data_IF_913950368105
#
_entry.id   IF_913950368105
#
_cell.length_a   1.000
_cell.length_b   1.000
_cell.length_c   1.000
_cell.angle_alpha   90.00
_cell.angle_beta   90.00
_cell.angle_gamma   90.00
#
_symmetry.space_group_name_H-M   'P 1'
#
loop_
_entity.id
_entity.type
_entity.pdbx_description
1 polymer ?
#
# COMPACT_ATOMS: atom_id res chain seq x y z
N UNK A 1 -13.01 -6.39 19.83
CA UNK A 1 -14.53 -5.58 20.49
C UNK A 1 -15.40 -5.45 19.45
N UNK A 2 -16.47 -5.74 19.40
CA UNK A 2 -17.18 -5.78 17.89
C UNK A 2 -17.97 -4.23 17.54
N UNK A 3 -16.91 -3.49 17.22
CA UNK A 3 -16.84 -2.07 16.50
C UNK A 3 -17.97 -2.53 15.58
N UNK A 4 -19.27 -1.82 14.77
CA UNK A 4 -19.65 -2.27 13.66
C UNK A 4 -20.83 -3.56 13.73
N UNK A 5 -20.78 -3.68 15.11
CA UNK A 5 -21.91 -5.28 15.01
C UNK A 5 -23.43 -4.84 14.85
N UNK A 6 -24.39 -5.43 13.81
CA UNK A 6 -25.41 -5.05 13.42
C UNK A 6 -26.29 -6.57 14.17
N UNK A 7 -27.77 -5.95 15.01
CA UNK A 7 -28.30 -6.54 16.09
C UNK A 7 -29.66 -7.71 14.68
N UNK A 8 -29.01 -9.15 15.42
CA UNK A 8 -30.71 -9.67 14.42
C UNK A 8 -31.43 -9.43 14.11
N UNK A 9 -32.21 -9.84 13.36
CA UNK A 9 -33.89 -9.26 13.06
C UNK A 9 -34.73 -10.46 12.43
N UNK A 10 -35.89 -10.55 12.83
CA UNK A 10 -36.21 -11.43 12.78
C UNK A 10 -37.86 -10.80 12.29
N UNK A 11 -38.47 -11.42 11.36
CA UNK A 11 -39.86 -11.08 10.94
C UNK A 11 -40.83 -12.08 11.23
N UNK A 12 -41.65 -11.90 12.12
CA UNK A 12 -42.79 -13.04 12.79
C UNK A 12 -44.12 -12.50 12.43
N UNK A 13 -45.08 -13.49 12.18
CA UNK A 13 -46.33 -12.81 12.04
C UNK A 13 -47.16 -12.76 13.48
N UNK A 14 -47.85 -11.59 13.18
CA UNK A 14 -48.27 -11.38 14.96
C UNK A 14 -49.90 -11.62 14.64
N UNK A 15 -50.25 -11.39 13.71
CA UNK A 15 -51.65 -11.68 12.94
C UNK A 15 -51.93 -12.18 12.02
N UNK A 16 -53.47 -12.56 11.78
CA UNK A 16 -53.40 -12.53 10.37
C UNK A 16 -52.93 -12.09 9.44
N UNK A 17 -53.20 -10.53 9.65
CA UNK A 17 -52.53 -9.48 8.75
C UNK A 17 -51.77 -8.65 9.22
N UNK A 18 -51.08 -8.87 9.99
CA UNK A 18 -49.52 -8.22 9.84
C UNK A 18 -48.55 -8.80 10.22
N UNK A 19 -47.32 -8.63 9.88
CA UNK A 19 -46.23 -9.55 10.80
C UNK A 19 -45.05 -7.69 10.82
N UNK A 20 -44.60 -8.49 11.73
CA UNK A 20 -43.71 -7.55 12.77
C UNK A 20 -41.93 -7.68 12.89
N UNK A 21 -41.05 -6.98 12.21
CA UNK A 21 -39.72 -7.13 12.53
C UNK A 21 -39.73 -6.90 14.33
N UNK A 22 -38.84 -7.80 14.55
CA UNK A 22 -38.42 -8.18 16.47
C UNK A 22 -36.83 -8.18 16.16
N UNK A 23 -36.05 -7.71 16.92
CA UNK A 23 -34.93 -7.76 17.29
C UNK A 23 -34.49 -9.73 18.07
N UNK A 24 -33.60 -10.30 17.26
CA UNK A 24 -33.16 -12.18 18.15
C UNK A 24 -32.16 -11.60 18.85
N UNK A 25 -32.41 -11.40 19.74
CA UNK A 25 -31.38 -11.07 20.70
C UNK A 25 -30.52 -12.54 21.44
N UNK A 26 -29.63 -12.76 20.87
CA UNK A 26 -28.74 -14.04 21.56
C UNK A 26 -28.32 -13.43 23.31
N UNK A 27 -28.43 -15.17 23.72
CA UNK A 27 -28.09 -14.63 25.33
C UNK A 27 -26.78 -13.99 25.65
N UNK A 28 -25.99 -13.85 25.00
CA UNK A 28 -24.49 -12.57 25.06
C UNK A 28 -24.88 -11.61 25.02
N UNK A 29 -25.75 -10.98 23.78
CA UNK A 29 -26.03 -9.46 24.16
C UNK A 29 -26.94 -9.69 24.99
N UNK A 30 -27.93 -10.49 25.28
CA UNK A 30 -29.26 -10.00 26.95
C UNK A 30 -27.52 -9.86 27.65
N UNK A 31 -26.94 -10.75 28.20
CA UNK A 31 -25.64 -10.16 29.62
C UNK A 31 -25.19 -8.78 29.06
N UNK A 32 -24.96 -8.49 27.90
CA UNK A 32 -24.38 -6.95 27.35
C UNK A 32 -25.52 -6.04 28.04
N UNK A 33 -26.87 -6.42 27.70
CA UNK A 33 -27.71 -5.30 28.01
C UNK A 33 -27.35 -4.91 29.39
N UNK A 34 -27.63 -6.33 30.59
CA UNK A 34 -27.76 -5.90 31.34
C UNK A 34 -25.99 -5.38 32.19
N UNK A 35 -25.39 -5.72 31.95
CA UNK A 35 -23.79 -5.41 32.09
C UNK A 35 -23.84 -3.51 31.57
N UNK A 36 -24.31 -3.17 30.88
CA UNK A 36 -25.23 -2.14 30.48
C UNK A 36 -25.32 -1.04 31.34
N UNK A 37 -26.61 -1.50 31.80
CA UNK A 37 -27.68 -1.29 32.67
C UNK A 37 -26.47 -0.81 34.37
N UNK A 38 -26.00 -1.50 34.59
CA UNK A 38 -25.14 -1.58 35.74
C UNK A 38 -24.72 -0.29 36.06
N UNK A 39 -23.61 -0.65 34.54
CA UNK A 39 -22.83 0.79 34.21
C UNK A 39 -22.67 2.17 34.03
N UNK A 40 -24.35 2.08 33.24
CA UNK A 40 -24.55 3.35 33.17
C UNK A 40 -25.31 3.88 34.60
N UNK A 41 -26.23 3.34 35.46
CA UNK A 41 -26.29 3.91 36.92
C UNK A 41 -25.40 3.83 37.99
N UNK A 42 -24.16 3.32 37.75
CA UNK A 42 -22.72 3.54 38.01
C UNK A 42 -22.05 4.89 37.75
N UNK A 43 -21.77 4.76 36.39
CA UNK A 43 -20.79 5.99 35.60
C UNK A 43 -21.69 7.69 35.39
N UNK A 44 -23.07 7.01 35.35
CA UNK A 44 -24.06 7.93 34.39
C UNK A 44 -23.53 8.85 33.77
N UNK A 45 -23.01 7.77 32.34
CA UNK A 45 -22.39 8.36 31.10
C UNK A 45 -22.23 7.08 30.45
N UNK A 46 -23.90 7.29 29.52
CA UNK A 46 -24.21 5.82 28.45
C UNK A 46 -23.31 6.12 27.67
N UNK A 47 -22.38 7.11 26.96
CA UNK A 47 -21.86 6.91 26.14
C UNK A 47 -20.39 6.09 25.99
N UNK A 48 -19.84 6.54 27.23
CA UNK A 48 -18.61 5.69 27.36
C UNK A 48 -18.86 3.77 28.34
N UNK A 49 -20.20 3.57 28.76
CA UNK A 49 -21.00 2.72 29.36
C UNK A 49 -20.96 1.61 28.27
N UNK A 50 -21.90 2.04 26.85
CA UNK A 50 -22.07 1.73 25.42
C UNK A 50 -20.83 1.24 24.83
N UNK A 51 -19.66 2.11 24.68
CA UNK A 51 -18.28 2.01 24.34
C UNK A 51 -17.28 0.84 25.38
N UNK A 52 -17.80 0.91 26.69
CA UNK A 52 -17.10 -0.38 27.04
C UNK A 52 -17.69 -1.44 26.93
N UNK A 53 -18.87 -1.92 26.77
CA UNK A 53 -19.70 -3.00 26.38
C UNK A 53 -19.22 -3.59 25.33
N UNK A 54 -19.73 -2.75 24.04
CA UNK A 54 -19.34 -2.97 22.75
C UNK A 54 -18.18 -2.51 22.36
N UNK A 55 -17.43 -1.63 22.52
CA UNK A 55 -16.41 -1.13 22.03
C UNK A 55 -16.79 0.24 21.20
N UNK A 56 -15.50 1.21 20.99
CA UNK A 56 -15.29 2.09 20.67
C UNK A 56 -14.98 2.00 18.90
N UNK A 57 -15.66 1.61 18.10
CA UNK A 57 -15.55 1.56 16.65
C UNK A 57 -15.16 2.99 16.11
N UNK A 58 -14.98 3.88 16.76
CA UNK A 58 -14.41 5.10 16.04
C UNK A 58 -13.03 4.86 15.99
N UNK A 59 -12.46 5.23 17.86
CA UNK A 59 -11.75 5.15 17.98
C UNK A 59 -10.40 3.52 17.41
N UNK A 60 -11.17 2.20 17.29
CA UNK A 60 -10.68 1.59 16.57
C UNK A 60 -10.42 1.43 14.75
N UNK A 61 -11.39 2.40 14.20
CA UNK A 61 -10.87 2.62 13.20
C UNK A 61 -10.14 3.46 13.19
N UNK A 62 -9.68 4.70 13.75
CA UNK A 62 -8.79 5.63 13.76
C UNK A 62 -7.01 4.90 14.16
N UNK A 63 -6.98 4.19 15.13
CA UNK A 63 -6.32 3.21 15.41
C UNK A 63 -5.60 2.07 13.50
N UNK A 64 -6.82 1.41 13.12
CA UNK A 64 -6.38 1.01 12.22
C UNK A 64 -5.62 1.95 10.70
N UNK A 65 -6.27 2.80 10.88
CA UNK A 65 -5.87 4.22 9.82
C UNK A 65 -5.03 4.63 10.02
N UNK A 66 -4.17 4.50 11.48
CA UNK A 66 -3.45 4.90 11.45
C UNK A 66 -1.94 3.67 11.28
N UNK A 67 -2.25 2.95 11.73
CA UNK A 67 -1.77 1.66 11.09
C UNK A 67 -1.50 0.98 9.31
N UNK A 68 -3.02 1.91 8.88
CA UNK A 68 -2.53 1.65 7.69
C UNK A 68 -1.55 2.79 6.95
N UNK A 69 -1.73 3.63 7.20
CA UNK A 69 -0.75 4.65 6.88
C UNK A 69 0.63 4.51 7.11
N UNK A 70 1.04 4.00 8.30
CA UNK A 70 2.17 3.87 9.09
C UNK A 70 2.58 2.67 7.66
N UNK A 71 2.13 1.56 7.58
CA UNK A 71 2.74 0.21 6.49
C UNK A 71 2.67 1.16 5.49
N UNK A 72 2.17 2.00 4.36
CA UNK A 72 1.72 2.38 3.51
C UNK A 72 3.00 3.81 3.30
N UNK A 73 3.61 4.41 4.26
CA UNK A 73 4.37 5.21 4.51
C UNK A 73 5.69 4.37 4.58
N UNK A 74 5.47 3.44 5.05
CA UNK A 74 7.30 2.14 4.97
C UNK A 74 7.62 2.03 3.62
N UNK A 75 6.29 1.37 2.61
CA UNK A 75 6.22 0.60 1.62
C UNK A 75 7.05 2.10 0.30
N UNK A 76 6.13 3.34 1.00
CA UNK A 76 6.53 4.17 0.30
C UNK A 76 8.46 4.87 0.15
N UNK A 77 9.07 4.62 1.11
CA UNK A 77 9.92 4.79 1.44
C UNK A 77 11.19 3.57 0.51
N UNK A 78 10.67 2.57 1.07
CA UNK A 78 11.13 1.25 0.34
C UNK A 78 11.15 1.82 -1.17
N UNK A 79 10.28 1.85 -1.48
CA UNK A 79 10.18 1.88 -3.41
C UNK A 79 11.26 2.86 -3.69
N UNK A 80 10.84 4.37 -3.20
CA UNK A 80 11.91 5.16 -3.33
C UNK A 80 13.02 5.13 -2.99
N UNK A 81 13.50 4.29 -2.12
CA UNK A 81 14.80 3.70 -2.12
C UNK A 81 15.41 2.67 -2.93
N UNK A 82 14.40 1.96 -3.55
CA UNK A 82 14.92 0.97 -4.84
C UNK A 82 14.48 1.66 -6.22
N UNK A 83 14.19 2.61 -6.38
CA UNK A 83 14.19 3.44 -7.32
C UNK A 83 15.32 4.49 -7.83
N UNK A 84 15.77 5.16 -6.42
CA UNK A 84 17.26 5.94 -6.36
C UNK A 84 18.26 4.99 -6.86
N UNK A 85 18.57 3.91 -6.33
CA UNK A 85 19.33 2.78 -6.53
C UNK A 85 19.15 2.41 -7.79
N UNK A 86 18.42 1.90 -8.70
CA UNK A 86 17.96 1.74 -9.93
C UNK A 86 18.14 2.56 -10.71
N UNK A 87 18.01 4.30 -10.47
CA UNK A 87 18.80 5.25 -11.15
C UNK A 87 19.77 5.38 -11.20
N UNK A 88 20.51 5.45 -10.14
CA UNK A 88 21.92 5.65 -9.69
C UNK A 88 23.23 4.51 -10.83
N UNK A 89 22.70 3.60 -10.71
CA UNK A 89 23.04 1.87 -11.70
C UNK A 89 22.81 2.35 -12.71
N UNK A 90 21.64 2.24 -13.54
CA UNK A 90 21.24 3.08 -14.53
C UNK A 90 22.44 4.11 -15.20
N UNK A 91 22.25 5.26 -14.67
CA UNK A 91 23.57 6.83 -14.53
C UNK A 91 24.53 5.97 -14.80
N UNK A 92 25.21 4.69 -14.37
CA UNK A 92 26.92 4.28 -13.92
C UNK A 92 26.96 3.57 -15.02
N UNK A 93 25.58 3.09 -15.24
CA UNK A 93 26.05 2.22 -16.86
C UNK A 93 26.31 3.27 -18.41
N UNK A 94 24.91 3.84 -17.93
CA UNK A 94 25.03 4.84 -19.16
C UNK A 94 26.56 5.34 -19.70
N UNK A 95 27.25 6.02 -18.28
CA UNK A 95 28.27 6.53 -18.61
C UNK A 95 29.82 5.76 -18.84
N UNK A 96 29.37 4.45 -18.76
CA UNK A 96 30.44 3.35 -18.91
C UNK A 96 30.46 3.05 -20.57
N UNK A 97 28.75 3.05 -20.77
CA UNK A 97 28.56 2.67 -22.49
C UNK A 97 28.96 3.73 -23.02
N UNK A 98 29.12 4.97 -22.81
CA UNK A 98 29.62 6.34 -23.23
C UNK A 98 30.85 6.46 -23.66
N UNK A 99 31.70 5.86 -22.50
CA UNK A 99 33.21 6.04 -22.37
C UNK A 99 33.24 4.89 -23.84
N UNK A 100 32.97 3.23 -23.35
CA UNK A 100 33.15 2.45 -24.13
C UNK A 100 32.56 2.87 -26.08
N UNK A 101 31.58 3.37 -26.46
CA UNK A 101 30.94 3.70 -27.59
C UNK A 101 32.48 5.09 -27.93
N UNK A 102 32.84 5.62 -27.10
CA UNK A 102 33.88 7.09 -27.58
C UNK A 102 34.96 6.08 -27.88
N UNK A 103 35.93 5.26 -27.43
CA UNK A 103 36.77 4.50 -27.45
C UNK A 103 36.50 4.01 -28.97
N UNK A 104 35.59 3.15 -28.93
CA UNK A 104 35.28 2.54 -30.22
C UNK A 104 35.22 3.72 -31.43
N UNK A 105 34.39 4.37 -31.12
CA UNK A 105 34.37 5.40 -32.28
C UNK A 105 35.90 6.01 -32.64
N UNK A 106 36.57 5.82 -32.03
CA UNK A 106 37.91 7.05 -31.54
C UNK A 106 38.91 5.58 -32.73
N UNK A 107 38.76 3.91 -32.46
CA UNK A 107 39.57 3.10 -32.81
C UNK A 107 39.22 3.27 -34.34
N UNK A 108 37.56 3.12 -34.45
CA UNK A 108 37.35 3.12 -35.77
C UNK A 108 37.74 4.28 -36.89
N UNK A 109 37.58 5.26 -36.18
CA UNK A 109 38.39 6.83 -37.64
C UNK A 109 40.28 6.43 -37.38
N UNK A 110 40.63 5.84 -36.38
CA UNK A 110 42.04 5.70 -36.73
C UNK A 110 42.45 4.45 -37.53
N UNK A 111 41.27 3.59 -37.66
CA UNK A 111 41.61 2.32 -38.52
C UNK A 111 41.18 3.05 -40.12
N UNK A 112 40.20 3.49 -39.75
CA UNK A 112 39.58 4.27 -41.78
C UNK A 112 40.85 5.49 -41.63
N UNK A 113 41.62 5.92 -41.30
CA UNK A 113 42.63 6.84 -41.51
C UNK A 113 43.91 6.32 -42.03
N UNK A 114 44.12 4.99 -41.49
CA UNK A 114 44.99 3.91 -41.97
C UNK A 114 44.85 3.47 -42.82
N UNK A 115 43.66 2.77 -42.84
CA UNK A 115 43.35 2.49 -44.75
C UNK A 115 43.68 3.06 -45.38
N UNK A 116 43.15 4.67 -45.71
CA UNK A 116 43.19 5.35 -46.43
C UNK A 116 44.53 5.55 -47.17
N UNK A 117 45.72 5.75 -46.24
CA UNK A 117 47.05 6.38 -46.04
C UNK A 117 47.79 4.83 -46.89
N UNK A 118 47.56 3.45 -45.90
CA UNK A 118 48.42 3.14 -46.19
C UNK A 118 48.43 1.90 -47.72
N UNK A 119 47.23 1.62 -48.06
CA UNK A 119 46.82 1.10 -49.64
C UNK A 119 46.80 1.49 -50.61
N UNK A 120 46.32 3.23 -50.70
CA UNK A 120 46.20 3.80 -51.82
C UNK A 120 47.94 4.52 -52.25
N UNK A 121 48.61 4.85 -51.23
CA UNK A 121 50.05 5.07 -51.67
C UNK A 121 50.86 4.31 -51.82
N UNK A 122 50.56 2.77 -51.72
CA UNK A 122 51.64 1.70 -52.34
C UNK A 122 51.10 1.53 -53.90
N UNK A 123 49.93 1.56 -54.05
CA UNK A 123 49.26 1.56 -55.33
C UNK A 123 49.85 2.80 -56.55
N UNK A 124 49.95 3.72 -55.75
CA UNK A 124 50.38 4.96 -57.00
C UNK A 124 52.31 5.27 -57.20
N UNK A 125 52.90 4.45 -56.28
CA UNK A 125 54.56 4.34 -56.59
C UNK A 125 54.75 3.25 -56.78
N UNK A 126 53.73 2.48 -57.93
CA UNK A 126 53.88 0.99 -58.54
C UNK A 126 53.57 1.17 -59.95
N UNK A 127 53.17 2.42 -60.27
CA UNK A 127 53.25 3.10 -61.87
C UNK A 127 54.25 3.90 -62.32
#
# INVERSE_FOLDING_TARGET
MLSGYKFKKVRRRVSKRSTQVFFDFTEVEVTKFIVLSHLVDKTKNLDDSIKEVWGDSKAQSERDIKNELKMLSEDFYKFLFEAEDSMFQLKKNNQSLQKQVKELTERLNILENEKDSGIFNKLKRGF
#
